data_IF_735191090169
#
_entry.id   IF_735191090169
#
_cell.length_a   1.000
_cell.length_b   1.000
_cell.length_c   1.000
_cell.angle_alpha   90.00
_cell.angle_beta   90.00
_cell.angle_gamma   90.00
#
_symmetry.space_group_name_H-M   'P 1'
#
loop_
_entity.id
_entity.type
_entity.pdbx_description
1 polymer ?
#
# COMPACT_ATOMS: atom_id res chain seq x y z
N UNK A 1 -24.97 -15.52 -4.96
CA UNK A 1 -23.54 -15.17 -4.08
C UNK A 1 -22.39 -15.54 -5.24
N UNK A 2 -21.45 -14.53 -5.80
CA UNK A 2 -20.58 -14.18 -6.73
C UNK A 2 -20.14 -14.10 -5.43
N UNK A 3 -18.50 -14.95 -5.38
CA UNK A 3 -17.20 -15.02 -4.58
C UNK A 3 -16.99 -13.67 -5.22
N UNK A 4 -16.21 -12.59 -4.60
CA UNK A 4 -15.11 -12.00 -5.18
C UNK A 4 -13.56 -12.61 -5.45
N UNK A 5 -13.37 -12.99 -6.41
CA UNK A 5 -12.24 -13.67 -6.40
C UNK A 5 -10.85 -12.62 -6.38
N UNK A 6 -10.61 -12.68 -5.03
CA UNK A 6 -9.73 -12.06 -4.51
C UNK A 6 -8.39 -12.10 -5.66
N UNK A 7 -7.96 -11.34 -5.49
CA UNK A 7 -6.93 -11.06 -6.28
C UNK A 7 -5.48 -12.13 -5.48
N UNK A 8 -5.25 -13.02 -6.62
CA UNK A 8 -3.64 -13.63 -5.80
C UNK A 8 -2.25 -13.19 -6.65
N UNK A 9 -1.53 -13.04 -5.60
CA UNK A 9 0.26 -12.55 -6.31
C UNK A 9 0.94 -13.85 -6.33
N UNK A 10 1.84 -13.86 -7.57
CA UNK A 10 2.83 -14.72 -7.85
C UNK A 10 4.03 -14.70 -7.12
N UNK A 11 4.49 -15.42 -5.99
CA UNK A 11 6.17 -15.83 -5.84
C UNK A 11 6.47 -16.91 -6.54
N UNK A 12 7.77 -17.02 -6.63
CA UNK A 12 9.35 -18.13 -6.62
C UNK A 12 9.54 -18.76 -5.40
N UNK A 13 9.08 -19.71 -4.79
CA UNK A 13 9.59 -20.19 -3.26
C UNK A 13 11.01 -20.57 -3.36
N UNK A 14 11.87 -20.97 -2.58
CA UNK A 14 13.39 -21.76 -2.46
C UNK A 14 13.20 -22.83 -2.81
N UNK A 15 12.27 -23.41 -3.74
CA UNK A 15 12.44 -24.69 -4.55
C UNK A 15 12.42 -23.86 -6.55
N UNK A 16 12.55 -22.99 -6.24
CA UNK A 16 11.67 -22.02 -7.91
C UNK A 16 11.14 -22.41 -8.22
N UNK A 17 9.50 -22.62 -7.37
CA UNK A 17 8.14 -22.68 -8.17
C UNK A 17 7.33 -21.29 -7.75
N UNK A 18 6.95 -21.29 -8.65
CA UNK A 18 6.17 -20.34 -8.72
C UNK A 18 4.93 -20.51 -8.08
N UNK A 19 4.47 -19.81 -7.00
CA UNK A 19 3.68 -20.29 -5.93
C UNK A 19 2.27 -18.75 -6.21
N UNK A 20 1.08 -19.23 -5.21
CA UNK A 20 0.36 -18.24 -5.74
C UNK A 20 0.34 -17.74 -4.22
N UNK A 21 -0.03 -16.74 -3.59
CA UNK A 21 -0.46 -15.79 -2.40
C UNK A 21 -1.47 -14.82 -2.39
N UNK A 22 -2.17 -14.54 -1.25
CA UNK A 22 -3.30 -13.71 -1.22
C UNK A 22 -2.70 -12.92 0.42
N UNK A 23 -2.05 -13.56 0.74
CA UNK A 23 -1.39 -12.18 2.21
C UNK A 23 0.01 -11.47 1.49
N UNK A 24 0.20 -10.10 2.05
CA UNK A 24 1.35 -9.83 1.53
C UNK A 24 2.79 -10.53 1.62
N UNK A 25 3.69 -10.16 1.15
CA UNK A 25 5.01 -10.99 1.10
C UNK A 25 5.54 -9.69 1.75
N UNK A 26 6.68 -9.81 2.77
CA UNK A 26 7.75 -8.73 3.31
C UNK A 26 9.10 -9.99 2.79
N UNK A 27 10.07 -9.23 2.30
CA UNK A 27 11.19 -9.74 2.15
C UNK A 27 11.97 -9.32 3.26
N UNK A 28 13.38 -9.80 3.33
CA UNK A 28 14.41 -9.62 4.55
C UNK A 28 15.00 -7.63 4.43
N UNK A 29 14.85 -7.36 5.63
CA UNK A 29 15.06 -6.06 5.76
C UNK A 29 14.44 -5.11 5.45
N UNK A 30 13.35 -5.32 4.97
CA UNK A 30 12.04 -4.54 4.73
C UNK A 30 11.86 -3.62 5.90
N UNK A 31 12.09 -2.24 5.93
CA UNK A 31 11.54 -1.15 7.18
C UNK A 31 10.09 -0.64 6.29
N UNK A 32 9.15 -0.81 7.01
CA UNK A 32 7.94 -0.19 7.63
C UNK A 32 7.43 0.54 8.54
N UNK A 33 7.59 1.58 7.93
CA UNK A 33 7.49 2.97 8.90
C UNK A 33 5.32 3.00 9.20
N UNK A 34 5.44 3.76 11.14
CA UNK A 34 3.83 3.60 11.25
C UNK A 34 2.78 3.90 10.44
N UNK A 35 1.62 3.60 10.60
CA UNK A 35 0.44 3.99 10.02
C UNK A 35 0.69 3.61 8.48
N UNK A 36 1.35 2.72 7.94
CA UNK A 36 1.43 2.24 6.59
C UNK A 36 0.46 1.26 6.17
N UNK A 37 0.42 0.88 5.62
CA UNK A 37 -0.93 -0.04 5.35
C UNK A 37 -0.34 -0.80 4.26
N UNK A 38 -0.60 -2.32 3.96
CA UNK A 38 -0.05 -3.23 2.98
C UNK A 38 -1.20 -3.97 2.60
N UNK A 39 -1.83 -3.38 1.46
CA UNK A 39 -3.10 -3.72 1.07
C UNK A 39 -2.96 -4.95 -0.18
N UNK A 40 -3.12 -5.86 -0.21
CA UNK A 40 -3.43 -6.98 -0.84
C UNK A 40 -2.17 -7.94 -1.36
N UNK A 41 -1.93 -9.07 -2.17
CA UNK A 41 -0.59 -9.73 -2.26
C UNK A 41 -0.32 -9.22 -3.06
N UNK A 42 0.70 -8.30 -2.53
CA UNK A 42 1.30 -7.31 -3.20
C UNK A 42 3.17 -8.07 -2.24
N UNK A 43 4.31 -7.90 -3.21
CA UNK A 43 5.16 -8.53 -2.27
C UNK A 43 6.23 -7.51 -2.40
N UNK A 44 6.88 -7.17 -1.19
CA UNK A 44 7.85 -5.99 -0.98
C UNK A 44 8.86 -6.27 -0.60
N UNK A 45 10.19 -5.95 -2.00
CA UNK A 45 11.73 -6.69 -2.34
C UNK A 45 12.24 -5.99 -1.31
N UNK A 46 13.33 -7.01 -0.38
CA UNK A 46 14.55 -7.00 0.03
C UNK A 46 14.87 -5.70 0.29
N UNK A 47 15.50 -5.58 1.26
CA UNK A 47 15.96 -3.86 1.46
C UNK A 47 14.94 -2.53 1.58
N UNK A 48 14.04 -2.54 0.74
CA UNK A 48 13.19 -2.16 1.18
C UNK A 48 12.80 -0.78 2.32
N UNK A 49 12.31 0.20 1.83
CA UNK A 49 11.75 1.44 3.23
C UNK A 49 10.08 1.80 2.22
N UNK A 50 9.32 1.89 3.15
CA UNK A 50 7.99 2.08 2.90
C UNK A 50 7.86 3.22 3.98
N UNK A 51 7.80 4.23 4.04
CA UNK A 51 7.74 5.84 4.32
C UNK A 51 6.35 5.29 5.64
N UNK A 52 6.36 6.66 6.44
CA UNK A 52 4.72 6.64 7.19
C UNK A 52 3.78 6.74 6.65
N UNK A 53 2.94 6.48 6.91
CA UNK A 53 1.28 6.74 6.67
C UNK A 53 0.99 6.22 4.68
N UNK A 54 2.25 5.34 4.59
CA UNK A 54 2.08 4.91 2.86
C UNK A 54 0.62 3.46 2.96
N UNK A 55 -0.10 4.20 1.50
CA UNK A 55 -0.93 2.28 1.51
C UNK A 55 -0.17 1.80 -0.17
N UNK A 56 0.78 0.66 0.58
CA UNK A 56 0.93 0.16 -0.70
C UNK A 56 0.16 -0.99 -1.12
N UNK A 57 -0.20 -1.02 -2.98
CA UNK A 57 -1.34 -1.57 -3.99
C UNK A 57 -0.76 -2.21 -4.38
N UNK A 58 0.88 -2.59 -4.78
CA UNK A 58 1.19 -2.92 -5.71
C UNK A 58 2.83 -3.12 -5.28
N UNK A 59 3.65 -4.17 -6.04
CA UNK A 59 4.45 -5.11 -5.66
C UNK A 59 5.64 -4.31 -5.68
N UNK A 60 6.74 -3.97 -5.05
CA UNK A 60 7.64 -2.43 -4.69
C UNK A 60 9.26 -3.97 -5.17
N UNK A 61 10.05 -3.25 -5.85
CA UNK A 61 11.05 -3.84 -6.30
C UNK A 61 12.28 -3.89 -4.82
N UNK A 62 13.18 -5.07 -4.86
CA UNK A 62 14.07 -4.90 -3.87
C UNK A 62 15.13 -3.26 -4.08
N UNK A 63 15.36 -3.00 -2.77
CA UNK A 63 16.07 -1.71 -2.93
C UNK A 63 15.23 -0.46 -2.97
N UNK A 64 14.32 -0.62 -2.86
CA UNK A 64 13.14 0.47 -3.16
C UNK A 64 12.72 1.54 -1.68
N UNK A 65 12.83 2.52 -2.17
CA UNK A 65 12.11 3.81 -0.95
C UNK A 65 10.49 4.14 -1.58
N UNK A 66 10.13 4.08 -0.82
CA UNK A 66 8.36 4.36 -1.00
C UNK A 66 7.89 5.12 0.18
N UNK A 67 8.23 6.80 -0.42
CA UNK A 67 7.63 7.87 0.71
C UNK A 67 6.55 8.95 -0.21
N UNK A 68 6.53 9.32 0.71
CA UNK A 68 5.12 10.48 -0.07
C UNK A 68 6.02 12.03 0.47
N UNK A 69 5.83 12.96 -0.30
CA UNK A 69 5.88 13.98 -0.28
C UNK A 69 4.97 14.60 0.12
N UNK A 70 5.14 15.66 1.13
CA UNK A 70 3.77 16.20 1.32
C UNK A 70 4.10 17.56 0.32
N UNK A 71 2.85 17.03 -0.60
CA UNK A 71 2.26 18.17 -1.70
C UNK A 71 1.15 18.78 -1.12
N UNK A 72 0.96 19.81 -0.86
CA UNK A 72 0.29 20.95 -0.87
C UNK A 72 -0.44 21.29 -2.10
N UNK A 73 -1.69 21.15 -2.77
CA UNK A 73 -1.91 21.07 -3.76
C UNK A 73 -2.32 22.90 -4.00
N UNK A 74 -1.31 23.14 -4.91
CA UNK A 74 -0.95 24.56 -5.45
C UNK A 74 -2.70 25.41 -6.17
N UNK A 75 -3.58 24.32 -6.36
CA UNK A 75 -5.39 24.74 -6.72
C UNK A 75 -5.97 25.14 -5.06
N UNK A 76 -5.88 26.81 -5.02
CA UNK A 76 -6.93 27.07 -4.56
C UNK A 76 -8.11 26.51 -4.50
N UNK A 77 -8.90 26.03 -3.74
CA UNK A 77 -10.60 25.42 -3.76
C UNK A 77 -10.97 26.22 -2.96
N UNK A 78 -12.08 26.62 -3.37
CA UNK A 78 -13.14 27.69 -2.30
C UNK A 78 -14.26 26.80 -1.79
N UNK A 79 -14.46 26.64 -0.62
CA UNK A 79 -15.94 26.02 -0.02
C UNK A 79 -16.83 26.65 -0.04
N UNK A 80 -17.82 26.63 -1.06
CA UNK A 80 -18.58 27.36 -1.75
C UNK A 80 -19.75 28.14 -0.30
N UNK A 81 -19.83 26.86 0.61
CA UNK A 81 -20.92 26.90 2.08
C UNK A 81 -20.17 26.56 3.31
N UNK A 82 -18.90 26.50 2.82
CA UNK A 82 -18.09 26.13 4.16
C UNK A 82 -18.42 24.40 4.52
N UNK A 83 -17.68 23.86 5.98
CA UNK A 83 -18.04 22.74 6.34
C UNK A 83 -18.83 22.84 7.23
N UNK A 84 -19.68 21.91 6.43
CA UNK A 84 -21.38 22.48 7.52
C UNK A 84 -21.51 21.27 8.28
N UNK A 85 -20.90 20.47 8.85
CA UNK A 85 -20.86 19.60 10.25
C UNK A 85 -22.12 18.40 9.86
N UNK A 86 -21.91 17.52 10.66
CA UNK A 86 -22.81 16.73 11.03
C UNK A 86 -23.16 16.78 12.16
N UNK A 87 -24.74 18.25 12.07
CA UNK A 87 -25.42 18.41 12.72
C UNK A 87 -26.32 17.04 13.26
N UNK A 88 -26.49 16.54 13.93
CA UNK A 88 -27.81 15.34 14.43
C UNK A 88 -28.69 16.26 15.18
N UNK A 89 -29.77 16.71 14.63
CA UNK A 89 -30.62 16.74 15.85
C UNK A 89 -31.10 15.62 16.29
#
# INVERSE_FOLDING_TARGET
MGGNGGKSGKYIDKSGKIKQHTLPIIEDNVQISPNSVVAGPVTIGHDSIIGANITVTRDIKPHSMLYDPFAVSKRKWFVKYGYQGFYCE
#
